data_IF_029363440360
#
_entry.id   IF_029363440360
#
_cell.length_a   1.000
_cell.length_b   1.000
_cell.length_c   1.000
_cell.angle_alpha   90.00
_cell.angle_beta   90.00
_cell.angle_gamma   90.00
#
_symmetry.space_group_name_H-M   'P 1'
#
loop_
_entity.id
_entity.type
_entity.pdbx_description
1 polymer ?
#
# COMPACT_ATOMS: atom_id res chain seq x y z
N UNK A 1 -17.85 -22.22 -3.85
CA UNK A 1 -16.92 -21.86 -3.12
C UNK A 1 -17.64 -21.59 -1.77
N UNK A 2 -16.92 -21.15 -0.32
CA UNK A 2 -17.51 -20.62 0.16
C UNK A 2 -17.45 -19.35 -0.18
N UNK A 3 -18.57 -18.34 -0.26
CA UNK A 3 -19.12 -17.42 -0.70
C UNK A 3 -19.10 -16.28 0.60
N UNK A 4 -18.58 -16.46 0.93
CA UNK A 4 -18.72 -16.11 2.65
C UNK A 4 -16.66 -15.72 3.23
N UNK A 5 -16.03 -15.44 2.38
CA UNK A 5 -14.54 -15.07 3.09
C UNK A 5 -14.43 -13.89 2.57
N UNK A 6 -14.42 -13.07 3.84
CA UNK A 6 -14.37 -10.98 3.55
C UNK A 6 -12.74 -11.02 3.21
N UNK A 7 -12.13 -11.90 3.56
CA UNK A 7 -10.25 -11.63 3.23
C UNK A 7 -10.10 -13.09 2.44
N UNK A 8 -9.53 -12.70 1.56
CA UNK A 8 -9.18 -13.02 -0.38
C UNK A 8 -7.92 -13.63 -0.43
N UNK A 9 -6.73 -12.91 0.56
CA UNK A 9 -5.38 -13.46 0.80
C UNK A 9 -4.61 -12.32 1.49
N UNK A 10 -3.37 -12.59 1.97
CA UNK A 10 -2.64 -11.62 2.63
C UNK A 10 -1.32 -11.43 2.08
N UNK A 11 -0.91 -10.28 1.79
CA UNK A 11 0.89 -10.23 0.92
C UNK A 11 1.64 -9.31 2.60
N UNK A 12 2.94 -9.73 2.49
CA UNK A 12 3.98 -8.73 2.96
C UNK A 12 4.78 -8.59 1.61
N UNK A 13 5.58 -6.97 1.69
CA UNK A 13 5.73 -6.38 0.81
C UNK A 13 6.66 -5.61 1.69
N UNK A 14 8.26 -4.92 0.86
CA UNK A 14 9.07 -3.91 1.70
C UNK A 14 8.90 -2.52 0.74
N UNK A 15 8.70 -1.93 1.93
CA UNK A 15 8.04 -0.24 1.31
C UNK A 15 9.33 0.38 0.58
N UNK A 16 10.59 -0.52 0.51
CA UNK A 16 11.74 0.38 -0.34
C UNK A 16 11.41 1.11 -1.67
N UNK A 17 11.82 2.23 -2.06
CA UNK A 17 11.35 2.68 -3.33
C UNK A 17 12.46 1.90 -4.20
N UNK A 18 13.41 1.56 -4.18
CA UNK A 18 14.43 0.77 -5.32
C UNK A 18 13.51 0.01 -6.28
N UNK A 19 12.74 -1.05 -6.00
CA UNK A 19 11.59 -1.56 -7.20
C UNK A 19 10.79 -1.06 -8.03
N UNK A 20 10.87 0.32 -7.53
CA UNK A 20 10.10 1.37 -8.30
C UNK A 20 11.01 2.66 -9.16
N UNK A 21 11.73 2.94 -8.27
CA UNK A 21 12.65 3.86 -9.20
C UNK A 21 13.95 3.40 -9.50
N UNK A 22 14.71 2.66 -9.05
CA UNK A 22 15.97 2.03 -9.77
C UNK A 22 15.81 0.53 -10.27
N UNK A 23 15.15 -0.43 -10.50
CA UNK A 23 15.05 -1.22 -10.72
C UNK A 23 16.31 -2.04 -11.67
N UNK A 24 16.72 -0.98 -12.13
CA UNK A 24 17.54 -1.30 -13.23
C UNK A 24 19.14 -1.63 -12.40
N UNK A 25 19.54 -0.63 -12.03
CA UNK A 25 20.61 -0.77 -10.75
C UNK A 25 21.14 -2.21 -10.70
N UNK A 26 20.34 -3.05 -9.89
CA UNK A 26 20.39 -4.36 -9.19
C UNK A 26 19.44 -5.17 -9.33
N UNK A 27 19.87 -6.99 -10.05
CA UNK A 27 19.36 -7.56 -10.32
C UNK A 27 18.30 -8.12 -9.32
N UNK A 28 18.57 -7.98 -8.21
CA UNK A 28 17.36 -8.08 -6.31
C UNK A 28 16.61 -6.81 -7.00
N UNK A 29 16.33 -5.88 -6.75
CA UNK A 29 15.68 -4.70 -7.32
C UNK A 29 14.46 -4.95 -8.42
N UNK A 30 15.32 -5.60 -9.42
CA UNK A 30 14.54 -5.88 -10.99
C UNK A 30 13.52 -6.61 -10.42
N UNK A 31 14.43 -8.05 -9.64
CA UNK A 31 13.11 -9.64 -8.87
C UNK A 31 12.42 -9.28 -8.31
N UNK A 32 12.32 -7.89 -7.35
CA UNK A 32 11.20 -7.53 -6.65
C UNK A 32 10.09 -6.75 -7.37
N UNK A 33 10.85 -5.78 -8.37
CA UNK A 33 10.13 -5.42 -9.57
C UNK A 33 8.95 -6.46 -10.46
N UNK A 34 9.34 -7.26 -10.95
CA UNK A 34 8.81 -8.48 -11.38
C UNK A 34 8.01 -9.08 -10.21
N UNK A 35 8.42 -9.15 -9.35
CA UNK A 35 7.31 -9.68 -8.16
C UNK A 35 6.37 -8.85 -7.87
N UNK A 36 6.36 -7.80 -7.67
CA UNK A 36 5.09 -6.30 -7.91
C UNK A 36 4.14 -6.65 -8.71
N UNK A 37 4.60 -6.62 -10.02
CA UNK A 37 4.31 -6.76 -11.09
C UNK A 37 3.33 -8.32 -11.23
N UNK A 38 3.85 -9.29 -10.74
CA UNK A 38 2.91 -10.20 -10.54
C UNK A 38 1.71 -10.25 -9.75
N UNK A 39 2.30 -9.19 -8.37
CA UNK A 39 1.52 -8.93 -7.26
C UNK A 39 0.18 -8.22 -7.70
N UNK A 40 0.18 -7.62 -8.62
CA UNK A 40 -0.72 -6.66 -9.44
C UNK A 40 -1.86 -6.97 -10.49
N UNK A 41 -0.95 -8.26 -10.69
CA UNK A 41 -1.98 -9.13 -11.90
C UNK A 41 -2.97 -9.97 -10.65
N UNK A 42 -2.46 -10.75 -9.67
CA UNK A 42 -3.34 -11.22 -8.89
C UNK A 42 -4.05 -10.42 -7.94
N UNK A 43 -3.85 -9.10 -7.45
CA UNK A 43 -4.99 -7.88 -7.14
C UNK A 43 -5.60 -7.55 -8.07
N UNK A 44 -5.89 -7.62 -9.53
CA UNK A 44 -6.45 -7.10 -10.43
C UNK A 44 -7.66 -8.38 -11.05
N UNK A 45 -6.99 -9.67 -11.17
CA UNK A 45 -8.51 -10.90 -10.72
C UNK A 45 -8.66 -11.44 -9.67
N UNK A 46 -8.46 -10.34 -8.34
CA UNK A 46 -9.22 -11.33 -7.07
C UNK A 46 -10.44 -10.65 -7.24
N UNK A 47 -10.85 -9.98 -7.34
CA UNK A 47 -12.57 -9.40 -7.37
C UNK A 47 -12.17 -8.52 -5.72
N UNK A 48 -11.74 -8.15 -5.35
CA UNK A 48 -11.39 -7.37 -3.71
C UNK A 48 -11.42 -6.15 -4.06
N UNK A 49 -12.56 -6.08 -3.48
CA UNK A 49 -13.32 -4.38 -3.02
C UNK A 49 -12.55 -3.43 -2.71
N UNK A 50 -11.57 -3.88 -1.69
CA UNK A 50 -10.67 -2.89 -0.48
C UNK A 50 -9.09 -3.57 -0.79
N UNK A 51 -7.95 -3.10 -0.50
CA UNK A 51 -6.65 -3.30 0.05
C UNK A 51 -6.22 -2.32 1.70
N UNK A 52 -6.46 -3.14 2.80
CA UNK A 52 -6.15 -3.08 3.68
C UNK A 52 -4.34 -2.66 3.92
N UNK A 53 -4.02 -2.08 4.07
CA UNK A 53 -2.44 -1.72 4.20
C UNK A 53 -1.99 -1.87 5.82
N UNK A 54 -1.40 -1.74 6.11
CA UNK A 54 -0.60 -1.29 7.21
C UNK A 54 0.84 -1.44 7.12
N UNK A 55 1.42 -0.02 7.48
CA UNK A 55 2.57 0.29 6.96
C UNK A 55 3.81 0.14 8.57
N UNK A 56 4.93 0.00 7.95
CA UNK A 56 5.72 0.23 9.10
C UNK A 56 6.33 1.74 9.36
N UNK A 57 6.44 2.31 7.65
CA UNK A 57 6.85 3.34 7.87
C UNK A 57 6.14 4.58 8.00
N UNK A 58 4.78 4.63 8.34
CA UNK A 58 3.76 5.70 8.75
C UNK A 58 3.67 5.19 10.57
N UNK A 59 4.11 6.14 11.22
CA UNK A 59 4.66 5.88 12.73
C UNK A 59 3.79 6.55 13.47
N UNK A 60 2.86 5.95 14.13
CA UNK A 60 2.27 6.83 15.46
C UNK A 60 2.54 6.56 16.67
N UNK A 61 2.20 7.69 17.39
CA UNK A 61 2.38 8.01 18.58
C UNK A 61 1.77 8.22 19.57
N UNK A 62 0.19 8.48 19.47
CA UNK A 62 -1.39 8.33 19.95
C UNK A 62 -2.01 7.59 19.11
N UNK A 63 -1.96 6.45 19.69
CA UNK A 63 -3.32 5.62 19.27
C UNK A 63 -2.75 5.29 17.54
N UNK A 64 -3.55 4.47 16.84
CA UNK A 64 -4.14 4.38 15.67
C UNK A 64 -4.20 5.52 15.02
N UNK A 65 -3.74 5.98 13.70
CA UNK A 65 -4.53 6.42 12.49
C UNK A 65 -4.73 5.80 11.71
N UNK A 66 -5.83 6.24 10.77
CA UNK A 66 -6.15 5.74 9.53
C UNK A 66 -6.47 6.97 8.62
N UNK A 67 -6.19 6.77 7.35
CA UNK A 67 -6.24 7.76 6.56
C UNK A 67 -7.71 7.70 6.01
N UNK A 68 -8.13 8.89 5.87
CA UNK A 68 -9.94 9.07 5.31
C UNK A 68 -9.99 10.45 4.64
N UNK A 69 -8.68 10.55 3.88
CA UNK A 69 -8.77 12.17 3.06
C UNK A 69 -9.14 11.21 1.37
N UNK A 70 -10.59 11.23 1.29
CA UNK A 70 -10.96 10.44 -0.09
C UNK A 70 -10.31 10.40 -1.46
N UNK A 71 -9.00 11.42 -1.91
CA UNK A 71 -8.77 11.47 -3.02
C UNK A 71 -7.26 12.20 -2.39
N UNK A 72 -6.13 11.80 -1.45
CA UNK A 72 -4.87 12.13 -1.45
C UNK A 72 -3.64 12.18 -2.35
N UNK A 73 -3.59 13.69 -2.89
CA UNK A 73 -2.23 13.27 -4.10
C UNK A 73 -1.56 14.13 -3.64
N UNK A 74 -0.09 13.92 -4.07
CA UNK A 74 1.27 14.43 -3.69
C UNK A 74 2.40 13.81 -4.04
N UNK A 75 3.07 14.39 -4.91
CA UNK A 75 4.80 14.01 -4.86
C UNK A 75 5.55 13.78 -3.78
N UNK A 76 5.70 12.66 -3.37
CA UNK A 76 6.59 12.03 -2.39
C UNK A 76 7.81 11.80 -2.91
N UNK A 77 8.72 12.27 -2.01
CA UNK A 77 10.44 11.84 -1.85
C UNK A 77 10.80 11.38 -0.99
N UNK A 78 11.69 10.11 -1.12
CA UNK A 78 11.34 9.32 -0.26
C UNK A 78 13.14 10.18 0.92
N UNK A 79 12.84 9.97 2.45
CA UNK A 79 13.66 10.98 2.98
C UNK A 79 15.52 10.15 2.89
N UNK A 80 15.61 9.27 3.44
CA UNK A 80 16.89 8.15 3.14
C UNK A 80 17.01 8.28 1.45
N UNK A 81 16.47 8.15 0.48
CA UNK A 81 16.74 7.60 -0.99
C UNK A 81 16.22 8.75 -2.05
N UNK A 82 15.94 10.19 -1.54
CA UNK A 82 15.80 11.28 -2.35
C UNK A 82 16.25 11.64 -3.65
N UNK A 83 17.61 10.68 -3.62
CA UNK A 83 18.34 10.62 -4.96
C UNK A 83 18.25 9.77 -5.65
N UNK A 84 16.99 8.92 -5.48
CA UNK A 84 16.59 8.03 -6.69
C UNK A 84 15.54 8.64 -7.03
N UNK A 85 14.44 9.84 -6.45
CA UNK A 85 13.86 10.39 -7.44
C UNK A 85 12.92 10.49 -6.59
N UNK A 86 11.58 10.71 -7.36
CA UNK A 86 10.46 11.21 -6.82
C UNK A 86 9.34 10.08 -7.32
N UNK A 87 7.83 9.95 -6.60
CA UNK A 87 7.02 9.07 -6.66
C UNK A 87 5.60 10.18 -6.30
N UNK A 88 5.44 10.10 -7.51
CA UNK A 88 4.01 10.98 -8.06
C UNK A 88 2.65 9.64 -7.66
N UNK A 89 1.94 10.00 -6.48
CA UNK A 89 0.78 9.14 -6.57
C UNK A 89 -0.75 10.04 -6.60
N UNK A 90 -1.64 9.42 -6.27
CA UNK A 90 -3.08 9.43 -6.44
C UNK A 90 -3.87 8.38 -6.39
N UNK A 91 -4.39 8.57 -4.61
CA UNK A 91 -4.91 7.49 -4.18
C UNK A 91 -6.13 7.78 -4.36
N UNK A 92 -7.14 6.43 -4.27
CA UNK A 92 -8.57 6.40 -3.50
C UNK A 92 -8.79 5.67 -2.66
N UNK A 93 -9.33 6.73 -1.54
CA UNK A 93 -9.60 6.09 -0.27
C UNK A 93 -11.39 5.66 0.18
N UNK A 94 -11.26 4.37 0.45
CA UNK A 94 -12.83 4.47 1.13
C UNK A 94 -12.82 4.84 2.66
N UNK A 95 -13.61 6.24 2.54
CA UNK A 95 -13.19 6.95 3.43
C UNK A 95 -14.55 6.49 4.42
N UNK A 96 -15.66 6.24 3.79
CA UNK A 96 -17.13 5.61 4.72
C UNK A 96 -15.90 4.32 5.62
N UNK A 97 -15.19 3.46 4.78
CA UNK A 97 -14.80 2.20 5.43
C UNK A 97 -13.77 2.62 6.83
N UNK A 98 -13.01 3.52 6.36
CA UNK A 98 -12.02 4.30 7.41
C UNK A 98 -12.59 5.01 8.47
N UNK A 99 -13.94 5.31 8.35
CA UNK A 99 -14.64 6.10 9.30
C UNK A 99 -15.24 5.03 10.57
N UNK A 100 -16.15 3.99 9.95
CA UNK A 100 -16.58 2.64 10.08
C UNK A 100 -15.53 1.70 11.10
N UNK A 101 -14.31 1.73 9.95
CA UNK A 101 -13.29 0.82 11.10
C UNK A 101 -12.46 1.45 12.50
N UNK A 102 -12.57 3.10 11.96
CA UNK A 102 -12.31 3.79 13.71
C UNK A 102 -13.60 3.77 14.54
N UNK A 103 -14.21 3.78 14.46
CA UNK A 103 -15.63 3.27 14.76
C UNK A 103 -15.60 2.01 15.89
N UNK A 104 -15.09 1.30 15.00
CA UNK A 104 -15.51 -0.06 15.53
C UNK A 104 -13.96 -0.54 16.55
N UNK A 105 -12.95 0.40 16.39
CA UNK A 105 -12.00 0.78 17.58
C UNK A 105 -11.98 1.50 18.25
N UNK A 106 -13.03 2.09 19.19
CA UNK A 106 -13.52 2.82 20.23
C UNK A 106 -13.44 1.87 20.87
N UNK A 107 -12.29 1.65 22.21
CA UNK A 107 -12.17 0.53 23.42
C UNK A 107 -12.61 1.78 24.66
#
# INVERSE_FOLDING_TARGET
MNDNQDVLFGIYCPPHPHPLLAPELNDGYKNLRDAYDKLKDRIQSSDADIILIYSTTWPSIVGHQIQAHPEPEWIHVDDDFHYLGSMPYKFNIDSEFAHAYREASRI
#
